data_IF_042928953800
#
_entry.id   IF_042928953800
#
_cell.length_a   1.000
_cell.length_b   1.000
_cell.length_c   1.000
_cell.angle_alpha   90.00
_cell.angle_beta   90.00
_cell.angle_gamma   90.00
#
_symmetry.space_group_name_H-M   'P 1'
#
loop_
_entity.id
_entity.type
_entity.pdbx_description
1 polymer ?
#
# COMPACT_ATOMS: atom_id res chain seq x y z
N UNK A 1 41.77 -69.79 -19.44
CA UNK A 1 40.60 -68.49 -19.86
C UNK A 1 41.49 -67.09 -19.72
N UNK A 2 41.85 -66.43 -20.37
CA UNK A 2 43.23 -65.53 -19.94
C UNK A 2 42.63 -64.01 -19.23
N UNK A 3 43.41 -64.11 -18.02
CA UNK A 3 42.96 -62.61 -17.26
C UNK A 3 43.57 -61.42 -18.21
N UNK A 4 43.95 -60.97 -19.56
CA UNK A 4 43.94 -60.59 -20.36
C UNK A 4 42.46 -60.16 -21.07
N UNK A 5 41.80 -61.00 -21.13
CA UNK A 5 40.33 -60.92 -22.03
C UNK A 5 39.71 -59.96 -21.11
N UNK A 6 39.80 -60.35 -19.55
CA UNK A 6 38.53 -60.10 -18.78
C UNK A 6 38.91 -58.17 -18.54
N UNK A 7 39.98 -57.82 -18.52
CA UNK A 7 40.19 -56.61 -18.16
C UNK A 7 39.65 -55.55 -19.34
N UNK A 8 40.07 -56.36 -20.82
CA UNK A 8 39.67 -55.24 -21.99
C UNK A 8 38.02 -55.03 -22.24
N UNK A 9 37.45 -55.98 -21.73
CA UNK A 9 35.91 -56.13 -21.48
C UNK A 9 35.56 -54.85 -20.65
N UNK A 10 36.60 -54.63 -19.02
CA UNK A 10 35.83 -53.70 -18.06
C UNK A 10 36.05 -52.16 -18.67
N UNK A 11 37.47 -52.59 -19.38
CA UNK A 11 37.85 -50.83 -19.94
C UNK A 11 36.62 -50.23 -21.05
N UNK A 12 36.59 -51.10 -22.03
CA UNK A 12 35.44 -51.02 -23.15
C UNK A 12 33.50 -50.54 -22.38
N UNK A 13 34.05 -51.34 -21.34
CA UNK A 13 32.22 -50.89 -20.51
C UNK A 13 32.66 -49.54 -20.01
N UNK A 14 33.63 -49.22 -18.93
CA UNK A 14 33.63 -47.99 -18.62
C UNK A 14 33.98 -46.43 -19.39
N UNK A 15 34.34 -47.20 -20.90
CA UNK A 15 34.36 -46.10 -22.09
C UNK A 15 32.59 -45.69 -22.72
N UNK A 16 31.81 -46.73 -22.74
CA UNK A 16 30.72 -46.45 -23.34
C UNK A 16 29.81 -45.38 -22.11
N UNK A 17 30.12 -46.38 -20.49
CA UNK A 17 29.01 -45.17 -19.69
C UNK A 17 29.50 -43.76 -19.36
N UNK A 18 31.19 -43.35 -19.76
CA UNK A 18 31.20 -42.19 -19.69
C UNK A 18 30.67 -40.96 -21.15
N UNK A 19 30.15 -41.70 -22.51
CA UNK A 19 29.81 -41.34 -23.20
C UNK A 19 28.23 -41.37 -22.92
N UNK A 20 27.27 -42.22 -22.62
CA UNK A 20 25.72 -42.09 -22.31
C UNK A 20 25.65 -41.21 -21.09
N UNK A 21 26.49 -40.80 -19.93
CA UNK A 21 25.89 -40.51 -18.62
C UNK A 21 26.08 -38.27 -19.43
N UNK A 22 27.38 -37.98 -20.10
CA UNK A 22 27.28 -36.89 -20.83
C UNK A 22 26.19 -36.61 -21.71
N UNK A 23 25.74 -37.25 -22.29
CA UNK A 23 24.77 -37.02 -23.43
C UNK A 23 22.91 -36.62 -22.52
N UNK A 24 23.40 -37.88 -21.74
CA UNK A 24 22.09 -37.46 -20.48
C UNK A 24 21.83 -36.20 -19.73
N UNK A 25 23.10 -36.09 -18.99
CA UNK A 25 23.45 -34.90 -18.23
C UNK A 25 23.36 -33.56 -19.18
N UNK A 26 23.58 -33.12 -20.06
CA UNK A 26 23.27 -32.31 -21.27
C UNK A 26 22.06 -32.18 -21.57
N UNK A 27 21.23 -33.20 -21.87
CA UNK A 27 19.68 -33.39 -22.03
C UNK A 27 19.16 -32.79 -21.15
N UNK A 28 19.29 -33.28 -19.85
CA UNK A 28 18.47 -32.89 -18.50
C UNK A 28 19.06 -31.50 -18.52
N UNK A 29 20.35 -30.84 -18.41
CA UNK A 29 20.40 -29.71 -18.12
C UNK A 29 20.13 -28.47 -18.97
N UNK A 30 19.73 -29.13 -20.63
CA UNK A 30 18.92 -28.03 -21.61
C UNK A 30 17.60 -28.22 -21.25
N UNK A 31 16.94 -29.29 -20.85
CA UNK A 31 15.39 -29.53 -20.44
C UNK A 31 15.50 -28.59 -19.03
N UNK A 32 16.15 -28.88 -18.27
CA UNK A 32 16.45 -27.74 -17.15
C UNK A 32 16.10 -26.50 -17.50
N UNK A 33 16.83 -25.99 -18.46
CA UNK A 33 17.17 -24.23 -19.18
C UNK A 33 15.86 -24.15 -19.55
N UNK A 34 15.35 -25.21 -20.02
CA UNK A 34 13.70 -24.93 -20.98
C UNK A 34 12.60 -25.15 -20.14
N UNK A 35 12.99 -25.43 -19.30
CA UNK A 35 11.99 -25.48 -18.02
C UNK A 35 12.21 -23.89 -17.60
N UNK A 36 13.03 -23.51 -17.04
CA UNK A 36 13.24 -22.53 -16.46
C UNK A 36 13.10 -20.95 -17.08
N UNK A 37 13.33 -21.27 -18.44
CA UNK A 37 12.82 -20.30 -19.63
C UNK A 37 11.51 -19.84 -19.56
N UNK A 38 10.92 -20.73 -19.71
CA UNK A 38 9.14 -21.17 -19.38
C UNK A 38 8.66 -20.43 -18.24
N UNK A 39 8.95 -20.27 -16.82
CA UNK A 39 9.41 -20.15 -15.90
C UNK A 39 9.62 -18.34 -15.63
N UNK A 40 10.28 -18.16 -16.47
CA UNK A 40 11.10 -16.40 -16.43
C UNK A 40 10.08 -15.74 -17.18
N UNK A 41 8.83 -15.83 -17.73
CA UNK A 41 7.95 -15.16 -18.30
C UNK A 41 6.53 -15.06 -17.83
N UNK A 42 6.55 -15.12 -16.51
CA UNK A 42 5.54 -13.96 -15.89
C UNK A 42 5.45 -12.73 -15.46
N UNK A 43 6.14 -12.32 -16.63
CA UNK A 43 6.10 -10.75 -16.45
C UNK A 43 4.99 -10.33 -16.21
N UNK A 44 4.42 -9.57 -15.08
CA UNK A 44 2.74 -9.27 -14.85
C UNK A 44 3.09 -8.20 -16.01
N UNK A 45 2.16 -8.90 -16.54
CA UNK A 45 1.74 -7.58 -17.89
C UNK A 45 1.13 -6.70 -17.50
N UNK A 46 1.42 -5.22 -17.24
CA UNK A 46 0.56 -4.31 -16.14
C UNK A 46 -0.40 -3.46 -17.17
N UNK A 47 -1.78 -3.97 -16.20
CA UNK A 47 -2.39 -3.82 -17.14
C UNK A 47 -3.27 -2.16 -17.12
N UNK A 48 -2.97 -1.03 -18.38
CA UNK A 48 -3.33 0.00 -18.69
C UNK A 48 -4.69 0.25 -19.25
N UNK A 49 -5.79 1.13 -18.70
CA UNK A 49 -6.39 1.97 -19.11
C UNK A 49 -6.54 3.29 -19.85
N UNK A 50 -7.27 3.66 -20.74
CA UNK A 50 -7.35 4.96 -21.12
C UNK A 50 -8.06 5.93 -20.79
N UNK A 51 -7.36 6.61 -20.59
CA UNK A 51 -8.27 7.69 -19.15
C UNK A 51 -7.52 9.25 -19.26
N UNK A 52 -8.69 10.17 -18.76
CA UNK A 52 -7.58 11.81 -19.20
C UNK A 52 -6.79 11.73 -17.90
N UNK A 53 -5.74 12.22 -17.97
CA UNK A 53 -4.26 12.81 -17.52
C UNK A 53 -4.35 14.29 -17.81
N UNK A 54 -4.00 15.16 -16.61
CA UNK A 54 -3.64 16.31 -16.15
C UNK A 54 -2.22 16.45 -15.84
N UNK A 55 -1.61 17.32 -16.39
CA UNK A 55 0.10 17.37 -15.64
C UNK A 55 0.16 19.00 -14.78
N UNK A 56 1.04 19.14 -14.27
CA UNK A 56 1.42 19.58 -13.51
C UNK A 56 1.76 21.25 -14.68
N UNK A 57 1.88 20.81 -15.61
CA UNK A 57 2.15 21.80 -16.77
C UNK A 57 0.69 22.62 -17.51
N UNK A 58 -0.37 22.16 -17.20
CA UNK A 58 -1.90 22.54 -17.23
C UNK A 58 -2.13 21.22 -18.71
N UNK A 59 -1.33 20.75 -19.36
CA UNK A 59 -1.78 20.00 -20.12
C UNK A 59 -2.54 18.79 -19.66
N UNK A 60 -3.54 18.57 -20.51
CA UNK A 60 -4.62 17.58 -20.30
C UNK A 60 -4.57 16.48 -21.35
N UNK A 61 -4.47 15.47 -21.47
CA UNK A 61 -4.83 14.38 -22.38
C UNK A 61 -5.47 13.24 -22.19
N UNK A 62 -5.57 12.45 -23.03
CA UNK A 62 -6.04 10.88 -23.29
C UNK A 62 -4.83 10.00 -23.56
N UNK A 63 -4.45 9.09 -22.24
CA UNK A 63 -3.35 8.25 -22.24
C UNK A 63 -3.77 7.41 -21.61
N UNK A 64 -3.19 5.76 -21.84
CA UNK A 64 -3.25 4.72 -21.56
C UNK A 64 -1.92 4.53 -20.42
N UNK A 65 -2.70 4.21 -18.93
CA UNK A 65 -2.24 4.77 -17.60
C UNK A 65 -2.74 3.28 -17.13
N UNK A 66 -1.11 3.44 -16.10
CA UNK A 66 -1.29 2.32 -15.20
C UNK A 66 -0.64 2.66 -13.71
N UNK A 67 -1.52 3.39 -12.60
CA UNK A 67 -0.90 3.06 -11.37
C UNK A 67 -0.62 1.89 -10.47
N UNK A 68 0.56 2.49 -10.38
CA UNK A 68 1.09 1.50 -9.42
C UNK A 68 1.15 2.29 -7.73
N UNK A 69 0.28 1.80 -7.12
CA UNK A 69 -0.47 2.32 -5.28
C UNK A 69 0.71 1.93 -4.61
N UNK A 70 1.86 1.20 -4.52
CA UNK A 70 2.68 1.16 -3.54
C UNK A 70 3.50 1.90 -3.12
N UNK A 71 4.10 2.18 -4.97
CA UNK A 71 5.03 3.18 -5.23
C UNK A 71 5.05 4.40 -5.45
N UNK A 72 3.22 5.04 -5.43
CA UNK A 72 2.76 6.51 -5.72
C UNK A 72 3.04 6.78 -7.38
N UNK A 73 3.76 5.79 -8.27
CA UNK A 73 3.97 6.03 -9.46
C UNK A 73 2.98 5.77 -10.22
N UNK A 74 2.72 6.59 -11.56
CA UNK A 74 1.65 6.05 -12.63
C UNK A 74 2.88 6.37 -13.90
N UNK A 75 2.75 5.05 -14.30
CA UNK A 75 2.88 4.60 -15.25
C UNK A 75 1.69 5.26 -16.75
N UNK A 76 2.32 5.88 -17.85
CA UNK A 76 1.85 6.27 -18.76
C UNK A 76 2.53 5.45 -20.22
N UNK A 77 1.67 4.79 -20.89
CA UNK A 77 2.16 4.24 -22.39
C UNK A 77 2.17 5.57 -23.40
N UNK A 78 3.29 5.71 -24.15
CA UNK A 78 2.91 6.65 -25.34
C UNK A 78 3.58 6.28 -26.37
N UNK A 79 4.21 7.00 -27.61
CA UNK A 79 4.76 6.46 -28.99
C UNK A 79 5.98 6.66 -28.67
N UNK A 80 6.75 7.00 -28.13
CA UNK A 80 8.26 6.83 -27.56
C UNK A 80 7.85 6.14 -26.72
N UNK A 81 7.28 5.55 -25.12
CA UNK A 81 7.18 4.16 -24.69
C UNK A 81 6.80 4.20 -23.39
N UNK A 82 7.12 3.78 -22.73
CA UNK A 82 6.39 3.66 -21.05
C UNK A 82 7.60 4.99 -20.36
N UNK A 83 6.24 6.00 -19.74
CA UNK A 83 6.76 6.65 -19.15
C UNK A 83 6.23 7.27 -17.85
N UNK A 84 6.82 7.27 -16.67
CA UNK A 84 6.77 7.60 -15.62
C UNK A 84 6.57 8.76 -14.65
N UNK A 85 5.82 9.30 -14.33
CA UNK A 85 5.18 9.99 -13.47
C UNK A 85 5.10 10.24 -12.00
N UNK A 86 5.54 11.27 -11.18
CA UNK A 86 5.38 11.38 -9.91
C UNK A 86 4.35 12.11 -9.42
N UNK A 87 3.67 11.98 -8.30
CA UNK A 87 2.81 12.80 -7.66
C UNK A 87 2.64 14.21 -8.40
N UNK A 88 3.78 15.00 -8.15
CA UNK A 88 4.23 16.25 -7.84
C UNK A 88 4.03 16.72 -9.71
N UNK A 89 3.96 15.59 -10.61
CA UNK A 89 4.39 15.93 -12.16
C UNK A 89 2.80 16.03 -12.51
N UNK A 90 1.80 15.63 -11.86
CA UNK A 90 0.53 15.17 -12.00
C UNK A 90 -0.43 15.79 -10.97
N UNK A 91 -1.93 16.63 -11.81
CA UNK A 91 -2.97 17.30 -10.82
C UNK A 91 -3.51 16.21 -10.55
N UNK A 92 -4.24 15.53 -11.49
CA UNK A 92 -5.59 14.58 -11.82
C UNK A 92 -5.38 13.29 -12.71
N UNK A 93 -5.75 12.44 -11.97
CA UNK A 93 -6.21 11.05 -13.60
C UNK A 93 -7.14 10.55 -12.67
N UNK A 94 -7.65 10.40 -14.06
CA UNK A 94 -8.72 8.31 -13.52
C UNK A 94 -8.39 7.25 -13.81
N UNK A 95 -8.17 6.40 -12.83
CA UNK A 95 -7.97 4.92 -13.41
C UNK A 95 -8.70 4.08 -12.28
N UNK A 96 -9.34 2.29 -13.10
CA UNK A 96 -10.35 1.69 -12.50
C UNK A 96 -11.82 2.46 -11.98
N UNK A 97 -12.17 3.42 -12.46
CA UNK A 97 -13.04 4.81 -12.89
C UNK A 97 -13.28 5.05 -11.57
N UNK A 98 -11.92 5.41 -10.82
CA UNK A 98 -11.79 6.01 -9.91
C UNK A 98 -11.14 7.38 -10.22
N UNK A 99 -11.65 8.93 -9.66
CA UNK A 99 -10.43 9.48 -9.55
C UNK A 99 -9.76 10.53 -8.82
N UNK A 100 -8.48 10.39 -8.74
CA UNK A 100 -7.28 10.77 -8.11
C UNK A 100 -6.96 12.07 -8.35
N UNK A 101 -6.21 13.16 -6.90
CA UNK A 101 -5.65 13.96 -6.99
C UNK A 101 -4.50 14.02 -6.59
N UNK A 102 -3.37 14.51 -6.94
CA UNK A 102 -1.84 14.63 -6.52
C UNK A 102 -2.36 15.88 -5.31
N UNK A 103 -1.91 15.81 -4.15
CA UNK A 103 -2.01 16.50 -2.96
C UNK A 103 -0.58 16.80 -2.11
N UNK A 104 -0.04 17.68 -1.63
CA UNK A 104 0.70 17.78 -0.38
C UNK A 104 0.62 17.17 0.47
N UNK A 105 1.74 16.22 0.59
CA UNK A 105 1.29 15.08 2.23
C UNK A 105 3.04 14.90 2.50
N UNK A 106 3.16 15.52 4.09
CA UNK A 106 4.07 15.60 3.95
C UNK A 106 5.36 16.18 3.66
N UNK A 107 6.36 15.71 3.39
CA UNK A 107 8.08 15.78 2.99
C UNK A 107 7.39 15.84 0.72
N UNK A 108 6.69 15.61 0.71
CA UNK A 108 6.24 15.30 -0.76
C UNK A 108 5.01 15.58 -1.40
N UNK A 109 4.43 14.99 -1.95
CA UNK A 109 3.06 14.70 -2.98
C UNK A 109 2.90 13.30 -3.06
N UNK A 110 1.65 13.19 -3.09
CA UNK A 110 0.70 11.84 -2.72
C UNK A 110 -0.19 11.69 -3.45
N UNK A 111 -0.94 10.72 -4.19
CA UNK A 111 -1.75 10.37 -5.14
C UNK A 111 -2.78 9.76 -3.86
N UNK A 112 -4.11 10.67 -3.90
CA UNK A 112 -5.45 10.65 -3.38
C UNK A 112 -6.35 9.94 -3.75
N UNK A 113 -7.30 9.02 -3.83
CA UNK A 113 -8.45 8.89 -4.76
C UNK A 113 -9.62 9.29 -3.94
N UNK A 114 -10.15 10.21 -4.57
CA UNK A 114 -11.79 11.13 -4.14
C UNK A 114 -12.53 9.92 -4.53
N UNK A 115 -13.05 10.24 -3.00
CA UNK A 115 -14.23 9.83 -2.79
C UNK A 115 -15.86 10.67 -3.20
N UNK A 116 -15.34 11.84 -2.60
CA UNK A 116 -16.62 13.25 -2.29
C UNK A 116 -15.50 14.05 -2.96
N UNK A 117 -16.09 14.81 -3.81
CA UNK A 117 -15.50 16.66 -4.16
C UNK A 117 -16.54 17.15 -3.89
N UNK A 118 -16.42 18.22 -3.38
CA UNK A 118 -17.77 19.52 -3.37
C UNK A 118 -16.89 20.66 -2.98
N UNK A 119 -17.82 21.94 -3.32
CA UNK A 119 -17.42 23.21 -2.87
C UNK A 119 -16.69 23.23 -1.60
N UNK A 120 -17.30 22.76 -0.33
CA UNK A 120 -16.97 23.14 1.00
C UNK A 120 -15.56 22.37 1.95
N UNK A 121 -16.00 20.85 0.90
CA UNK A 121 -15.05 19.74 1.48
C UNK A 121 -15.03 18.59 0.40
N UNK A 122 -13.49 17.73 0.82
CA UNK A 122 -13.41 16.80 0.15
C UNK A 122 -13.29 15.57 0.49
N UNK A 123 -13.40 14.48 0.45
CA UNK A 123 -13.33 12.92 1.16
C UNK A 123 -12.87 12.03 0.18
N UNK A 124 -11.49 12.05 0.74
CA UNK A 124 -10.06 11.51 0.27
C UNK A 124 -9.79 9.67 0.65
N UNK A 125 -8.99 9.14 0.38
CA UNK A 125 -8.85 8.04 0.33
C UNK A 125 -7.43 7.59 -0.30
N UNK A 126 -6.76 7.68 1.22
CA UNK A 126 -5.36 6.90 0.77
C UNK A 126 -5.12 5.35 0.83
N UNK A 127 -4.85 4.83 0.05
CA UNK A 127 -4.40 3.31 0.37
C UNK A 127 -3.04 3.30 0.68
N UNK A 128 -2.93 2.38 1.90
CA UNK A 128 -1.03 1.92 2.24
C UNK A 128 -0.06 2.00 1.36
N UNK A 129 0.44 2.85 1.42
CA UNK A 129 2.03 2.55 0.79
C UNK A 129 2.92 3.50 1.84
N UNK A 130 4.46 3.53 1.28
CA UNK A 130 5.31 4.06 1.91
C UNK A 130 5.01 5.74 2.38
N UNK A 131 4.18 6.69 1.74
CA UNK A 131 3.74 7.48 1.91
C UNK A 131 3.54 7.86 3.40
N UNK A 132 1.93 7.14 3.40
CA UNK A 132 1.04 6.62 4.19
C UNK A 132 1.84 6.32 5.67
N UNK A 133 2.82 4.92 5.60
CA UNK A 133 3.54 4.56 6.83
C UNK A 133 4.27 5.95 7.47
N UNK A 134 5.16 6.22 6.65
CA UNK A 134 5.83 7.60 7.02
C UNK A 134 4.69 8.85 7.77
N UNK A 135 3.93 9.20 7.26
CA UNK A 135 2.71 9.48 8.18
C UNK A 135 2.54 9.58 9.19
N UNK A 136 2.31 8.11 9.38
CA UNK A 136 1.79 7.18 10.78
C UNK A 136 2.64 7.50 11.25
N UNK A 137 4.31 7.23 11.09
CA UNK A 137 5.12 7.13 12.05
C UNK A 137 5.81 8.37 12.61
N UNK A 138 5.77 9.69 11.84
CA UNK A 138 5.41 11.13 12.36
C UNK A 138 4.51 11.56 13.25
N UNK A 139 3.43 10.87 13.04
CA UNK A 139 2.52 11.88 13.57
C UNK A 139 2.54 11.05 15.07
N UNK A 140 2.54 9.75 15.06
CA UNK A 140 2.67 8.78 16.56
C UNK A 140 4.24 9.38 16.97
N UNK A 141 5.13 10.46 16.56
CA UNK A 141 6.17 10.77 18.02
C UNK A 141 7.04 9.65 18.49
N UNK A 142 7.30 8.81 17.41
CA UNK A 142 8.38 7.34 17.55
C UNK A 142 7.74 6.85 18.65
N UNK A 143 6.34 6.98 18.58
CA UNK A 143 5.90 5.44 19.18
C UNK A 143 5.92 4.23 18.36
N UNK A 144 5.74 4.68 17.03
CA UNK A 144 5.34 3.67 15.57
C UNK A 144 6.66 4.06 14.85
N UNK A 145 7.34 2.52 14.08
CA UNK A 145 8.18 2.67 12.91
C UNK A 145 7.70 1.74 12.12
N UNK A 146 8.27 1.66 11.09
CA UNK A 146 8.47 1.31 9.95
C UNK A 146 8.80 -0.58 9.96
N UNK A 147 8.44 -1.70 10.16
CA UNK A 147 9.23 -2.94 10.38
C UNK A 147 9.82 -3.20 9.09
N UNK A 148 11.44 -2.88 9.86
CA UNK A 148 13.16 -3.74 9.43
C UNK A 148 12.61 -5.09 8.58
N UNK A 149 11.86 -5.69 9.65
CA UNK A 149 12.48 -7.39 9.67
C UNK A 149 10.97 -8.35 9.40
N UNK A 150 10.26 -7.46 8.61
CA UNK A 150 8.67 -8.20 8.65
C UNK A 150 8.46 -9.55 7.15
N UNK A 151 7.78 -10.31 7.99
CA UNK A 151 8.41 -12.00 7.31
C UNK A 151 7.15 -11.86 6.05
N UNK A 152 7.02 -10.59 6.14
CA UNK A 152 6.04 -10.54 4.57
C UNK A 152 6.62 -9.55 4.15
N UNK A 153 7.81 -8.84 3.11
CA UNK A 153 8.40 -7.73 2.28
C UNK A 153 7.33 -7.18 1.65
N UNK A 154 5.72 -7.76 1.08
CA UNK A 154 4.94 -7.56 0.32
C UNK A 154 3.93 -6.80 1.42
N UNK A 155 4.10 -6.71 2.37
CA UNK A 155 2.97 -6.22 3.40
C UNK A 155 3.48 -5.05 4.19
N UNK A 156 2.96 -3.69 3.68
CA UNK A 156 3.22 -2.53 4.34
C UNK A 156 3.02 -2.75 6.15
N UNK A 157 3.65 -2.62 6.82
CA UNK A 157 3.39 -2.82 8.20
C UNK A 157 4.51 -1.96 9.26
N UNK A 158 3.70 -1.25 10.27
CA UNK A 158 3.85 -0.78 11.52
C UNK A 158 4.05 -1.44 12.41
N UNK A 159 5.19 -1.13 13.34
CA UNK A 159 5.71 -1.91 14.37
C UNK A 159 5.25 -0.76 15.63
N UNK A 160 4.98 -1.06 16.76
CA UNK A 160 4.97 -0.40 17.93
C UNK A 160 6.00 -0.39 18.83
N UNK A 161 6.72 0.35 19.32
CA UNK A 161 7.26 0.16 20.56
C UNK A 161 7.26 0.29 21.87
N UNK A 162 7.67 -1.13 22.76
CA UNK A 162 7.18 -0.59 24.08
C UNK A 162 8.03 0.42 24.97
N UNK A 163 7.12 1.30 25.76
CA UNK A 163 8.17 2.07 26.66
C UNK A 163 9.08 1.19 27.35
N UNK A 164 10.97 1.51 27.14
CA UNK A 164 11.37 1.16 28.25
C UNK A 164 11.65 1.28 29.59
N UNK A 165 11.93 1.09 30.30
CA UNK A 165 12.78 1.34 31.67
C UNK A 165 13.39 2.19 31.75
N UNK A 166 14.24 2.96 31.41
CA UNK A 166 15.78 4.02 30.70
C UNK A 166 14.45 4.83 29.85
N UNK A 167 14.56 6.28 30.85
CA UNK A 167 14.34 7.44 30.01
C UNK A 167 13.19 7.78 28.85
N UNK A 168 12.27 6.89 28.83
CA UNK A 168 11.23 6.89 28.47
C UNK A 168 11.51 6.94 27.05
N UNK A 169 12.25 6.06 26.41
CA UNK A 169 12.74 5.98 24.82
C UNK A 169 12.13 4.62 24.59
N UNK A 170 11.70 4.98 23.47
CA UNK A 170 10.63 3.60 22.92
C UNK A 170 11.74 2.14 22.37
N UNK A 171 11.41 0.98 23.00
CA UNK A 171 12.45 0.04 23.12
C UNK A 171 11.25 -0.85 21.96
N UNK A 172 12.19 -1.33 20.92
CA UNK A 172 11.45 -2.12 20.15
C UNK A 172 12.28 -3.62 19.69
N UNK A 173 11.36 -4.55 20.54
CA UNK A 173 12.18 -5.80 20.58
C UNK A 173 11.37 -6.62 19.81
N UNK A 174 11.90 -7.49 19.55
CA UNK A 174 11.05 -9.23 18.56
C UNK A 174 9.36 -9.13 19.23
N UNK A 175 8.97 -8.76 19.89
CA UNK A 175 7.55 -8.82 20.62
C UNK A 175 6.75 -7.82 20.31
N UNK A 176 7.01 -7.07 19.22
CA UNK A 176 6.46 -5.17 19.29
C UNK A 176 4.95 -6.07 18.70
N UNK A 177 3.68 -5.31 18.68
CA UNK A 177 2.62 -5.44 18.22
C UNK A 177 2.62 -4.97 16.38
N UNK A 178 2.37 -5.76 15.61
CA UNK A 178 2.65 -5.71 14.09
C UNK A 178 1.36 -5.30 13.52
N UNK A 179 1.35 -4.22 12.80
CA UNK A 179 -0.21 -3.64 12.27
C UNK A 179 0.14 -3.38 10.91
N UNK A 180 -0.58 -4.26 9.84
CA UNK A 180 -1.04 -3.77 8.61
C UNK A 180 -1.64 -2.99 8.13
N UNK A 181 -1.37 -1.88 7.89
CA UNK A 181 -2.39 -0.88 7.05
C UNK A 181 -2.56 -1.13 6.02
N UNK A 182 -3.95 -0.75 5.87
CA UNK A 182 -5.24 -1.23 4.55
C UNK A 182 -5.14 0.22 4.03
N UNK A 183 -5.96 1.29 4.53
CA UNK A 183 -6.23 2.41 4.29
C UNK A 183 -6.57 3.58 4.88
N UNK A 184 -6.31 4.61 4.45
CA UNK A 184 -7.06 6.36 5.46
C UNK A 184 -7.67 6.82 4.86
N UNK A 185 -8.62 7.39 5.25
CA UNK A 185 -9.76 8.48 4.97
C UNK A 185 -9.30 9.98 5.66
N UNK A 186 -9.20 10.55 4.59
CA UNK A 186 -8.96 12.15 4.87
C UNK A 186 -10.20 13.47 4.38
N UNK A 187 -10.64 13.93 5.28
CA UNK A 187 -11.02 15.32 4.92
C UNK A 187 -10.58 16.44 4.70
N UNK A 188 -11.14 17.15 3.31
CA UNK A 188 -10.47 18.03 3.27
C UNK A 188 -11.64 19.39 3.44
N UNK A 189 -11.23 19.96 4.43
CA UNK A 189 -12.08 21.68 4.48
C UNK A 189 -11.10 22.74 4.75
N UNK A 190 -11.41 23.66 3.81
CA UNK A 190 -10.64 25.40 3.88
C UNK A 190 -9.25 24.94 3.74
N UNK A 191 -9.02 23.82 2.37
CA UNK A 191 -7.47 24.03 1.88
C UNK A 191 -6.62 23.01 3.09
N UNK A 192 -7.44 22.54 4.19
CA UNK A 192 -6.50 21.76 5.10
C UNK A 192 -6.76 20.28 4.71
N UNK A 193 -6.16 19.08 4.83
CA UNK A 193 -6.26 17.93 5.14
C UNK A 193 -6.06 17.51 6.13
N UNK A 194 -6.84 16.59 6.62
CA UNK A 194 -7.01 16.07 7.73
C UNK A 194 -7.76 14.64 7.91
N UNK A 195 -6.80 13.72 8.68
CA UNK A 195 -7.07 12.46 8.81
C UNK A 195 -8.21 12.01 9.81
N UNK A 196 -8.95 11.30 9.21
CA UNK A 196 -10.21 11.17 10.37
C UNK A 196 -10.34 9.42 10.16
N UNK A 197 -10.13 8.74 9.48
CA UNK A 197 -10.36 7.81 9.47
C UNK A 197 -8.92 6.50 9.38
N UNK A 198 -8.90 5.47 9.61
CA UNK A 198 -8.23 4.64 8.92
C UNK A 198 -8.24 2.83 9.26
N UNK A 199 -7.71 1.75 8.37
CA UNK A 199 -7.97 0.71 8.63
C UNK A 199 -6.61 0.01 8.93
N UNK A 200 -6.86 -0.76 9.31
CA UNK A 200 -5.40 -2.14 9.96
C UNK A 200 -5.95 -3.03 10.31
N UNK A 201 -5.32 -4.24 10.43
CA UNK A 201 -5.13 -5.54 10.78
C UNK A 201 -3.58 -5.94 11.92
N UNK A 202 -4.01 -6.91 12.82
CA UNK A 202 -2.71 -7.10 13.83
C UNK A 202 -2.91 -8.38 13.10
N UNK A 203 -1.58 -8.60 12.93
CA UNK A 203 -0.90 -10.14 12.48
C UNK A 203 -0.63 -10.51 14.22
N UNK A 204 -1.23 -11.83 13.85
CA UNK A 204 -0.78 -12.71 15.22
C UNK A 204 -1.83 -12.76 17.02
N UNK A 205 -2.13 -12.24 16.97
CA UNK A 205 -2.89 -12.21 18.54
C UNK A 205 -4.60 -11.75 18.58
N UNK A 206 -5.29 -12.74 18.87
CA UNK A 206 -6.57 -12.57 20.11
C UNK A 206 -5.92 -12.37 21.33
N UNK A 207 -6.04 -11.22 21.36
CA UNK A 207 -5.78 -11.04 22.84
C UNK A 207 -6.73 -9.63 23.23
N UNK A 208 -7.93 -9.69 24.11
CA UNK A 208 -9.03 -8.87 24.50
C UNK A 208 -8.56 -8.05 25.22
N UNK A 209 -6.77 -7.81 25.39
CA UNK A 209 -6.57 -6.07 25.98
C UNK A 209 -6.01 -5.20 24.37
N UNK A 210 -6.81 -4.06 23.54
CA UNK A 210 -6.33 -2.51 24.17
C UNK A 210 -5.17 -2.81 24.01
N UNK A 211 -4.12 -2.17 22.53
CA UNK A 211 -3.93 -0.88 23.15
C UNK A 211 -3.32 -0.69 21.23
N UNK A 212 -3.55 0.46 20.79
CA UNK A 212 -2.42 1.23 20.18
C UNK A 212 -2.98 2.70 21.15
N UNK A 213 -1.72 2.55 21.68
CA UNK A 213 -2.40 3.41 22.96
C UNK A 213 -2.41 4.83 23.09
N UNK A 214 -2.06 5.72 21.67
CA UNK A 214 -1.81 6.92 21.31
C UNK A 214 -3.39 7.30 20.04
N UNK A 215 -4.20 6.21 19.48
CA UNK A 215 -5.03 6.32 18.55
C UNK A 215 -6.39 5.65 18.78
N UNK A 216 -6.94 4.39 19.56
CA UNK A 216 -7.72 4.42 19.60
C UNK A 216 -8.71 4.21 21.24
N UNK A 217 -9.91 4.63 20.76
CA UNK A 217 -10.80 5.20 21.13
C UNK A 217 -11.91 5.21 20.26
N UNK A 218 -12.52 4.64 19.20
CA UNK A 218 -12.88 4.94 17.89
C UNK A 218 -13.74 5.89 17.62
N UNK A 219 -15.19 5.45 18.52
CA UNK A 219 -16.11 7.01 18.00
C UNK A 219 -16.04 8.20 18.82
N UNK A 220 -15.28 8.14 20.12
CA UNK A 220 -14.95 9.11 20.45
C UNK A 220 -13.90 10.06 20.02
N UNK A 221 -12.82 9.64 19.76
CA UNK A 221 -11.60 9.77 18.78
C UNK A 221 -11.84 10.22 17.22
N UNK A 222 -12.92 9.75 16.66
CA UNK A 222 -13.48 10.11 15.54
C UNK A 222 -14.16 11.77 15.04
N UNK A 223 -15.10 11.53 16.72
CA UNK A 223 -15.76 12.87 17.01
C UNK A 223 -14.94 14.05 17.39
N UNK A 224 -13.72 13.71 18.01
CA UNK A 224 -12.94 14.83 18.06
C UNK A 224 -12.04 15.09 16.88
N UNK A 225 -11.51 14.23 16.03
CA UNK A 225 -10.86 14.92 14.91
C UNK A 225 -11.95 15.31 13.76
N UNK A 226 -13.11 14.99 13.45
CA UNK A 226 -14.39 15.34 13.44
C UNK A 226 -14.17 16.76 13.75
N UNK A 227 -14.61 17.09 15.12
CA UNK A 227 -14.73 18.33 15.58
C UNK A 227 -13.03 19.68 15.12
N UNK A 228 -12.04 19.20 15.21
CA UNK A 228 -10.82 19.58 14.57
C UNK A 228 -11.35 20.34 13.31
N UNK A 229 -11.45 19.18 12.37
CA UNK A 229 -11.98 19.34 10.80
C UNK A 229 -13.48 20.40 11.17
N UNK A 230 -14.56 19.98 11.37
CA UNK A 230 -15.28 21.06 11.39
C UNK A 230 -15.23 22.19 12.00
N UNK A 231 -14.85 22.59 13.63
CA UNK A 231 -14.59 23.85 13.76
C UNK A 231 -15.65 24.48 14.19
N UNK A 232 -16.58 24.19 14.05
CA UNK A 232 -18.10 24.89 14.81
C UNK A 232 -19.19 23.49 15.65
N UNK A 233 -19.00 24.22 16.45
CA UNK A 233 -20.00 23.35 17.87
C UNK A 233 -21.49 23.28 17.08
N UNK A 234 -22.21 23.65 16.51
CA UNK A 234 -23.30 23.71 15.91
C UNK A 234 -23.79 22.80 14.48
N UNK A 235 -22.62 22.51 13.75
CA UNK A 235 -22.24 21.73 12.55
C UNK A 235 -21.74 20.22 13.39
N UNK A 236 -20.65 20.26 14.57
CA UNK A 236 -20.71 18.92 15.01
C UNK A 236 -21.82 18.91 16.36
N UNK A 237 -23.00 19.68 16.15
CA UNK A 237 -24.24 19.19 16.84
C UNK A 237 -24.75 18.39 16.02
N UNK A 238 -25.19 18.85 15.18
CA UNK A 238 -26.06 18.59 14.27
C UNK A 238 -25.04 16.85 13.45
N UNK A 239 -23.67 16.73 13.51
CA UNK A 239 -23.51 15.76 12.92
C UNK A 239 -23.73 14.71 13.88
N UNK A 240 -23.86 14.70 15.06
CA UNK A 240 -23.97 14.26 16.35
C UNK A 240 -25.34 13.46 16.17
N UNK A 241 -26.21 14.40 16.26
CA UNK A 241 -27.52 14.11 15.86
C UNK A 241 -28.16 13.49 14.89
N UNK A 242 -27.16 13.33 14.03
CA UNK A 242 -27.72 12.74 12.59
C UNK A 242 -27.05 11.63 12.89
N UNK A 243 -25.62 10.84 13.48
CA UNK A 243 -25.31 9.96 13.38
C UNK A 243 -26.17 8.76 14.94
N UNK A 244 -27.05 9.58 15.68
CA UNK A 244 -27.55 9.09 16.45
C UNK A 244 -28.76 8.77 15.99
N UNK A 245 -29.50 9.52 14.91
CA UNK A 245 -31.18 9.62 14.94
C UNK A 245 -30.53 8.60 13.41
N UNK A 246 -29.88 7.78 12.96
CA UNK A 246 -29.71 7.09 11.74
C UNK A 246 -28.73 5.78 12.10
N UNK A 247 -28.10 5.91 13.31
CA UNK A 247 -27.10 4.84 13.38
C UNK A 247 -25.97 5.02 12.31
N UNK A 248 -25.58 5.86 12.13
CA UNK A 248 -24.48 5.83 10.89
C UNK A 248 -23.15 5.39 11.44
N UNK A 249 -22.65 4.82 10.94
CA UNK A 249 -21.08 4.55 11.25
C UNK A 249 -20.20 5.51 10.34
N UNK A 250 -19.58 6.51 11.24
CA UNK A 250 -19.16 7.18 10.52
C UNK A 250 -17.63 7.00 10.06
N UNK A 251 -17.20 5.56 10.56
CA UNK A 251 -15.70 5.20 9.89
C UNK A 251 -15.95 4.69 8.56
N UNK A 252 -17.11 4.70 8.30
CA UNK A 252 -17.15 4.50 6.81
C UNK A 252 -17.59 5.57 6.25
N UNK A 253 -16.63 5.50 4.77
CA UNK A 253 -16.69 7.06 4.48
C UNK A 253 -17.93 7.15 3.38
N UNK A 254 -18.90 6.57 3.09
CA UNK A 254 -20.04 6.78 2.72
C UNK A 254 -21.19 7.20 3.54
N UNK A 255 -21.34 7.18 4.66
CA UNK A 255 -21.97 7.33 5.44
C UNK A 255 -21.28 8.78 6.08
N UNK A 256 -20.01 8.85 6.48
CA UNK A 256 -19.58 9.94 7.06
C UNK A 256 -19.60 11.01 5.55
N UNK A 257 -19.71 11.05 4.15
CA UNK A 257 -19.69 11.82 3.20
C UNK A 257 -21.59 11.98 3.41
N UNK A 258 -22.54 11.11 3.78
CA UNK A 258 -23.83 11.65 3.80
C UNK A 258 -23.94 12.45 5.44
N UNK A 259 -23.20 12.20 5.81
CA UNK A 259 -23.09 13.02 6.87
C UNK A 259 -22.90 14.25 6.96
N UNK A 260 -21.83 14.32 6.38
CA UNK A 260 -21.00 15.78 6.15
C UNK A 260 -21.73 16.34 5.22
N UNK A 261 -22.13 15.94 4.45
CA UNK A 261 -23.33 17.01 3.37
C UNK A 261 -24.49 17.53 4.49
N UNK A 262 -25.06 16.92 5.17
CA UNK A 262 -26.36 17.66 5.91
C UNK A 262 -25.45 18.94 6.79
N UNK A 263 -24.76 18.99 6.84
CA UNK A 263 -23.80 20.37 7.70
C UNK A 263 -22.57 20.84 6.83
N UNK A 264 -22.52 20.88 5.27
CA UNK A 264 -22.04 21.80 4.44
C UNK A 264 -22.71 22.14 3.48
N UNK A 265 -24.08 21.64 3.20
CA UNK A 265 -24.90 21.79 2.39
C UNK A 265 -25.34 23.65 2.68
#
# INVERSE_FOLDING_TARGET
>A
MSIITFRKRIVSAQQQIFTYSGSLFVKILLLMLVCFSSIAVQATELQFEENWLILESGQAEKSALHYNVETDVLTVRSMEGLMEFTPKEVISFSYRGHEYFSLPFNEGYSFFKVLHEGSDFAVLQKPANQSLLRYFVEESRGSLKICEDSTDPANMVLCEGSIGPSFGMPVYSGSSAEYILQDAVFVAVGGRLNLVSYKYDTKGRLTNSITMPQLNKQNRRLLNRLKEVVGNEQKMMQLRRYSAATRADLEDPNELITALKTIYN
#
